data_IF_089615965736
#
_entry.id   IF_089615965736
#
_cell.length_a   1.000
_cell.length_b   1.000
_cell.length_c   1.000
_cell.angle_alpha   90.00
_cell.angle_beta   90.00
_cell.angle_gamma   90.00
#
_symmetry.space_group_name_H-M   'P 1'
#
loop_
_entity.id
_entity.type
_entity.pdbx_description
1 polymer ?
#
# COMPACT_ATOMS: atom_id res chain seq x y z
N UNK A 1 -17.98 -1.20 -14.77
CA UNK A 1 -17.71 -0.94 -13.74
C UNK A 1 -17.75 -0.03 -12.90
N UNK A 2 -18.36 1.25 -12.76
CA UNK A 2 -18.61 1.97 -11.60
C UNK A 2 -19.95 1.48 -10.87
N UNK A 3 -20.86 0.92 -11.55
CA UNK A 3 -21.74 0.17 -11.10
C UNK A 3 -21.06 -0.84 -9.85
N UNK A 4 -20.12 -2.46 -10.30
CA UNK A 4 -19.45 -2.41 -9.51
C UNK A 4 -18.97 -2.09 -8.00
N UNK A 5 -18.28 -1.00 -8.42
CA UNK A 5 -17.63 -0.33 -7.44
C UNK A 5 -18.13 -0.07 -6.90
N UNK A 6 -19.69 1.02 -7.03
CA UNK A 6 -21.23 1.31 -6.43
C UNK A 6 -21.41 0.43 -5.54
N UNK A 7 -21.93 -0.71 -5.84
CA UNK A 7 -22.85 -1.75 -5.58
C UNK A 7 -22.00 -3.11 -4.59
N UNK A 8 -21.10 -3.26 -4.69
CA UNK A 8 -20.11 -4.54 -4.36
C UNK A 8 -18.86 -3.64 -3.54
N UNK A 9 -18.18 -2.93 -4.14
CA UNK A 9 -16.51 -2.66 -2.83
C UNK A 9 -17.03 -1.80 -2.60
N UNK A 10 -17.80 -0.68 -2.99
CA UNK A 10 -17.91 0.53 -1.37
C UNK A 10 -18.81 0.13 -0.44
N UNK A 11 -19.88 -0.87 0.01
CA UNK A 11 -20.39 -0.96 0.71
C UNK A 11 -19.35 -1.78 1.37
N UNK A 12 -18.53 -2.60 1.21
CA UNK A 12 -17.48 -3.70 2.10
C UNK A 12 -16.19 -2.04 2.37
N UNK A 13 -15.67 -1.89 1.73
CA UNK A 13 -14.88 -0.59 2.39
C UNK A 13 -15.48 -0.05 3.17
N UNK A 14 -16.60 0.86 3.25
CA UNK A 14 -17.48 1.92 4.13
C UNK A 14 -17.63 1.06 5.21
N UNK A 15 -17.54 -0.02 5.42
CA UNK A 15 -17.87 -1.04 6.48
C UNK A 15 -17.12 -1.04 7.36
N UNK A 16 -15.71 -0.97 6.87
CA UNK A 16 -14.56 -0.91 7.45
C UNK A 16 -13.99 0.52 7.62
N UNK A 17 -14.53 1.83 7.48
CA UNK A 17 -14.08 2.87 7.85
C UNK A 17 -13.28 3.67 6.73
N UNK A 18 -13.27 2.99 5.51
CA UNK A 18 -12.59 3.96 4.37
C UNK A 18 -13.49 4.65 3.66
N UNK A 19 -12.82 5.78 3.66
CA UNK A 19 -13.38 7.55 2.61
C UNK A 19 -13.25 7.13 1.29
N UNK A 20 -13.98 7.40 0.75
CA UNK A 20 -13.90 7.60 -0.94
C UNK A 20 -13.98 8.71 -2.06
N UNK A 21 -13.09 8.79 -2.94
CA UNK A 21 -13.09 9.82 -4.32
C UNK A 21 -13.13 8.67 -5.93
N UNK A 22 -13.93 9.32 -6.06
CA UNK A 22 -14.09 7.95 -7.87
C UNK A 22 -14.16 6.67 -7.30
N UNK A 23 -12.90 5.90 -8.02
CA UNK A 23 -12.45 4.72 -7.88
C UNK A 23 -11.25 4.59 -6.95
N UNK A 24 -11.44 5.26 -6.14
CA UNK A 24 -9.67 5.25 -5.03
C UNK A 24 -10.60 5.18 -3.31
N UNK A 25 -10.05 4.50 -2.45
CA UNK A 25 -10.59 4.80 -1.72
C UNK A 25 -9.64 4.50 -0.33
N UNK A 26 -9.71 5.33 0.71
CA UNK A 26 -8.21 5.44 1.45
C UNK A 26 -8.81 5.08 3.35
N UNK A 27 -8.24 4.88 3.88
CA UNK A 27 -8.20 4.46 5.78
C UNK A 27 -7.43 5.56 5.95
N UNK A 28 -7.44 6.57 6.88
CA UNK A 28 -6.35 7.23 7.36
C UNK A 28 -6.65 6.71 9.11
N UNK A 29 -4.92 6.22 9.08
CA UNK A 29 -5.33 5.60 10.68
C UNK A 29 -4.98 6.88 11.49
N UNK A 30 -5.10 6.68 13.16
CA UNK A 30 -4.56 7.97 14.25
C UNK A 30 -3.28 8.58 14.07
N UNK A 31 -2.27 7.51 13.96
CA UNK A 31 -1.09 7.98 13.45
C UNK A 31 -0.71 8.48 11.83
N UNK A 32 -1.80 8.51 11.58
CA UNK A 32 -1.30 9.65 9.85
C UNK A 32 -0.58 8.30 8.64
N UNK A 33 -0.69 7.05 9.12
CA UNK A 33 -0.62 5.94 8.02
C UNK A 33 -1.55 6.12 7.45
N UNK A 34 -1.90 5.39 6.01
CA UNK A 34 -2.90 5.43 5.58
C UNK A 34 -2.69 4.08 4.49
N UNK A 35 -3.86 3.23 4.91
CA UNK A 35 -4.30 2.04 4.02
C UNK A 35 -5.21 2.59 2.45
N UNK A 36 -5.03 2.08 1.42
CA UNK A 36 -5.28 2.62 0.23
C UNK A 36 -6.65 1.46 -0.49
N UNK A 37 -7.21 1.24 -1.62
CA UNK A 37 -7.81 0.51 -2.19
C UNK A 37 -8.00 1.17 -3.42
N UNK A 38 -7.57 0.86 -4.46
CA UNK A 38 -7.66 1.62 -5.92
C UNK A 38 -8.76 0.22 -7.12
N UNK A 39 -9.59 0.85 -7.45
CA UNK A 39 -9.93 -0.09 -9.04
C UNK A 39 -9.56 0.21 -9.98
N UNK A 40 -8.87 -0.68 -10.65
CA UNK A 40 -8.42 0.27 -11.71
C UNK A 40 -8.90 -0.43 -13.08
N UNK A 41 -8.95 0.13 -14.06
CA UNK A 41 -9.42 -0.54 -15.13
C UNK A 41 -8.66 -1.34 -15.88
N UNK A 42 -9.29 -2.47 -16.52
CA UNK A 42 -8.74 -2.77 -17.13
C UNK A 42 -9.28 -3.89 -18.50
N UNK A 43 -9.27 -3.43 -19.88
CA UNK A 43 -10.19 -3.93 -20.53
C UNK A 43 -9.73 -4.91 -21.51
N UNK A 44 -9.95 -5.96 -21.83
CA UNK A 44 -9.84 -7.20 -22.30
C UNK A 44 -11.06 -7.49 -23.92
N UNK A 45 -12.36 -6.87 -23.06
CA UNK A 45 -13.72 -7.33 -23.94
C UNK A 45 -14.58 -8.21 -23.62
N UNK A 46 -13.79 -9.00 -23.08
CA UNK A 46 -14.69 -10.49 -22.64
C UNK A 46 -15.76 -10.05 -21.90
N UNK A 47 -15.59 -9.18 -20.97
CA UNK A 47 -17.17 -9.43 -20.35
C UNK A 47 -17.36 -7.81 -19.67
N UNK A 48 -18.27 -7.37 -19.15
CA UNK A 48 -18.79 -6.34 -18.91
C UNK A 48 -18.12 -5.28 -17.99
N UNK A 49 -17.76 -5.89 -16.92
CA UNK A 49 -17.05 -5.41 -15.63
C UNK A 49 -15.31 -6.26 -15.87
N UNK A 50 -14.18 -5.38 -16.47
CA UNK A 50 -13.01 -5.71 -16.50
C UNK A 50 -11.76 -4.84 -15.37
N UNK A 51 -11.16 -5.21 -14.72
CA UNK A 51 -10.40 -4.44 -13.94
C UNK A 51 -9.51 -5.37 -12.40
N UNK A 52 -8.51 -4.58 -11.94
CA UNK A 52 -7.61 -4.90 -10.70
C UNK A 52 -8.25 -4.34 -9.56
N UNK A 53 -8.04 -4.93 -8.70
CA UNK A 53 -8.48 -4.09 -6.93
C UNK A 53 -7.14 -4.44 -6.68
N UNK A 54 -6.25 -3.22 -6.91
CA UNK A 54 -4.80 -3.22 -6.42
C UNK A 54 -5.54 -2.54 -5.00
N UNK A 55 -4.53 -2.56 -3.64
CA UNK A 55 -4.40 -2.75 -2.65
C UNK A 55 -3.18 -2.06 -1.87
N UNK A 56 -3.03 -0.94 -1.01
CA UNK A 56 -1.90 -0.78 -0.43
C UNK A 56 -1.44 0.34 0.77
N UNK A 57 -0.47 0.07 1.24
CA UNK A 57 -0.15 0.95 2.74
C UNK A 57 1.01 2.08 2.43
N UNK A 58 0.62 2.94 2.69
CA UNK A 58 1.26 4.47 2.89
C UNK A 58 1.80 4.63 4.26
N UNK A 59 3.15 4.43 4.69
CA UNK A 59 3.51 5.02 6.26
C UNK A 59 3.30 6.51 6.15
N UNK A 60 3.41 7.22 7.05
CA UNK A 60 2.89 8.65 7.37
C UNK A 60 5.02 9.42 7.25
N UNK A 61 5.42 9.14 7.12
CA UNK A 61 6.79 9.47 6.62
C UNK A 61 6.93 9.20 5.14
N UNK A 62 6.42 8.32 4.57
CA UNK A 62 6.75 8.02 3.06
C UNK A 62 5.94 9.19 2.18
N UNK A 63 4.46 9.28 3.00
CA UNK A 63 3.31 10.23 2.63
C UNK A 63 4.34 11.70 2.03
N UNK A 64 4.63 11.79 3.77
CA UNK A 64 5.56 13.12 3.58
C UNK A 64 6.82 13.69 3.10
N UNK A 65 7.47 12.73 2.83
CA UNK A 65 8.91 12.13 1.76
C UNK A 65 7.81 12.35 0.12
N UNK A 66 6.83 12.14 -0.40
CA UNK A 66 6.36 11.86 -1.28
C UNK A 66 5.85 13.38 -1.75
N UNK A 67 4.92 14.45 -0.63
CA UNK A 67 4.51 14.99 -0.26
C UNK A 67 5.49 16.68 -0.87
N UNK A 68 6.47 16.52 -0.40
CA UNK A 68 8.03 17.64 -0.62
C UNK A 68 7.99 17.52 -2.33
N UNK A 69 8.57 16.73 -2.98
CA UNK A 69 8.24 16.29 -4.69
C UNK A 69 7.27 16.42 -5.48
N UNK A 70 6.16 17.02 -5.15
CA UNK A 70 5.05 16.80 -5.74
C UNK A 70 4.80 15.80 -6.21
N UNK A 71 5.29 14.15 -5.40
CA UNK A 71 4.83 13.23 -5.72
C UNK A 71 3.84 12.28 -6.11
N UNK A 72 2.98 11.66 -6.89
CA UNK A 72 1.41 11.23 -6.54
C UNK A 72 1.42 11.15 -5.33
N UNK A 73 0.54 11.27 -4.26
CA UNK A 73 -0.17 10.74 -3.16
C UNK A 73 -0.36 8.95 -2.98
N UNK A 74 -0.38 8.29 -4.36
CA UNK A 74 -1.00 7.56 -4.34
C UNK A 74 0.44 6.54 -4.72
N UNK A 75 1.71 6.56 -4.67
CA UNK A 75 2.74 5.19 -4.13
C UNK A 75 2.65 5.31 -2.93
N UNK A 76 2.29 3.65 -3.09
CA UNK A 76 2.53 3.37 -1.30
C UNK A 76 3.72 2.29 -1.32
N UNK A 77 3.65 2.07 -0.27
CA UNK A 77 5.17 1.87 0.08
C UNK A 77 5.07 0.07 0.02
N UNK A 78 4.00 0.03 0.17
CA UNK A 78 3.65 -1.79 -0.03
C UNK A 78 2.78 -1.76 -0.44
N UNK A 79 2.69 -2.31 -1.48
CA UNK A 79 1.66 -2.68 -2.65
C UNK A 79 1.09 -4.39 -2.38
N UNK A 80 -0.08 -4.56 -2.86
CA UNK A 80 -0.50 -5.63 -3.20
C UNK A 80 -1.34 -5.86 -4.17
N UNK A 81 -2.23 -7.20 -4.73
CA UNK A 81 -3.60 -7.19 -5.77
C UNK A 81 -4.21 -8.05 -5.12
N UNK A 82 -5.58 -7.60 -5.34
CA UNK A 82 -6.58 -8.76 -4.59
C UNK A 82 -6.85 -9.79 -5.97
N UNK A 83 -6.79 -11.14 -5.48
CA UNK A 83 -6.03 -12.27 -6.46
C UNK A 83 -7.91 -13.03 -6.67
N UNK A 84 -7.76 -13.63 -7.79
CA UNK A 84 -9.27 -14.25 -8.10
C UNK A 84 -9.06 -15.38 -7.38
N UNK A 85 -9.88 -15.96 -6.49
CA UNK A 85 -9.42 -17.34 -5.90
C UNK A 85 -9.84 -18.46 -7.25
N UNK A 86 -8.87 -19.30 -7.02
CA UNK A 86 -8.47 -21.03 -8.16
C UNK A 86 -8.16 -20.38 -9.49
N UNK A 87 -8.14 -18.75 -9.86
CA UNK A 87 -7.05 -18.41 -11.00
C UNK A 87 -5.77 -18.75 -10.83
N UNK A 88 -5.02 -18.74 -12.10
CA UNK A 88 -3.40 -19.10 -12.24
C UNK A 88 -2.93 -17.69 -13.06
N UNK A 89 -1.68 -17.42 -12.82
CA UNK A 89 -1.16 -16.80 -13.73
C UNK A 89 -1.06 -16.92 -14.89
N UNK A 90 -1.07 -15.98 -15.80
CA UNK A 90 -1.08 -14.28 -15.45
C UNK A 90 -2.03 -13.49 -15.17
N UNK A 91 -3.35 -14.16 -15.23
CA UNK A 91 -4.46 -13.45 -14.97
C UNK A 91 -4.92 -13.50 -13.99
N UNK A 92 -4.51 -13.78 -12.56
CA UNK A 92 -4.51 -14.59 -11.24
C UNK A 92 -5.25 -13.40 -10.25
N UNK A 93 -5.30 -11.86 -10.91
CA UNK A 93 -5.23 -10.70 -9.75
C UNK A 93 -6.73 -10.17 -11.02
N UNK A 94 -7.10 -10.73 -11.62
CA UNK A 94 -7.98 -9.76 -13.02
C UNK A 94 -8.99 -10.19 -12.70
N UNK A 95 -10.14 -9.48 -12.30
CA UNK A 95 -11.47 -9.66 -11.88
C UNK A 95 -12.32 -9.29 -13.34
N UNK A 96 -12.99 -9.90 -14.06
CA UNK A 96 -13.54 -10.23 -15.15
C UNK A 96 -14.87 -10.73 -14.96
N UNK A 97 -16.08 -10.09 -15.05
CA UNK A 97 -17.51 -10.82 -14.99
C UNK A 97 -18.74 -10.06 -15.61
N UNK A 98 -19.19 -10.72 -15.61
CA UNK A 98 -20.88 -9.48 -16.45
C UNK A 98 -21.86 -9.22 -15.69
N UNK A 99 -22.19 -7.50 -15.24
CA UNK A 99 -22.42 -6.91 -13.97
C UNK A 99 -24.17 -7.45 -13.65
N UNK A 100 -25.08 -8.33 -14.00
CA UNK A 100 -26.09 -9.28 -13.84
C UNK A 100 -25.22 -10.70 -13.02
N UNK A 101 -23.93 -11.00 -13.44
CA UNK A 101 -23.33 -11.99 -12.66
C UNK A 101 -23.26 -11.94 -10.99
N UNK A 102 -24.84 -12.29 -10.47
CA UNK A 102 -24.64 -12.16 -8.86
C UNK A 102 -23.69 -13.23 -7.71
N UNK A 103 -23.02 -13.78 -8.00
CA UNK A 103 -22.25 -15.22 -7.76
C UNK A 103 -20.71 -14.42 -7.71
N UNK A 104 -20.72 -13.84 -8.76
CA UNK A 104 -19.37 -13.31 -9.06
C UNK A 104 -19.22 -11.96 -8.21
N UNK A 105 -20.37 -10.82 -8.39
CA UNK A 105 -20.16 -9.96 -7.31
C UNK A 105 -19.72 -10.42 -6.14
N UNK A 106 -20.90 -11.00 -5.22
CA UNK A 106 -20.31 -11.37 -3.91
C UNK A 106 -19.54 -12.61 -4.06
N UNK A 107 -18.49 -12.90 -4.81
CA UNK A 107 -17.09 -13.36 -4.20
C UNK A 107 -16.23 -12.44 -4.33
N UNK A 108 -16.45 -11.45 -5.45
CA UNK A 108 -14.96 -10.24 -5.30
C UNK A 108 -15.31 -9.24 -3.87
N UNK A 109 -16.88 -9.07 -3.68
CA UNK A 109 -17.14 -8.68 -2.23
C UNK A 109 -16.46 -9.20 -0.93
N UNK A 110 -16.81 -10.79 -1.24
CA UNK A 110 -16.47 -11.89 0.05
C UNK A 110 -14.79 -11.63 0.02
N UNK A 111 -13.77 -12.06 -1.08
CA UNK A 111 -12.94 -11.76 -1.06
C UNK A 111 -12.01 -10.40 -0.77
N UNK A 112 -12.28 -9.45 -0.89
CA UNK A 112 -12.02 -8.04 -0.52
C UNK A 112 -12.31 -8.17 1.33
N UNK A 113 -13.58 -8.06 1.73
CA UNK A 113 -13.70 -8.33 3.36
C UNK A 113 -12.62 -8.90 4.06
N UNK A 114 -12.39 -10.19 3.43
CA UNK A 114 -11.31 -11.08 3.78
C UNK A 114 -9.68 -10.39 3.93
N UNK A 115 -9.59 -9.69 2.89
CA UNK A 115 -7.89 -8.83 3.39
C UNK A 115 -7.78 -7.48 3.62
N UNK A 116 -9.65 -6.93 4.48
CA UNK A 116 -9.09 -5.79 4.72
C UNK A 116 -8.62 -5.97 6.15
N UNK A 117 -8.57 -7.23 6.96
CA UNK A 117 -8.01 -7.35 8.35
C UNK A 117 -6.57 -7.09 8.25
N UNK A 118 -6.30 -7.81 7.25
CA UNK A 118 -4.51 -7.74 7.18
C UNK A 118 -4.37 -6.63 6.29
N UNK A 119 -4.45 -5.77 5.59
CA UNK A 119 -3.93 -4.57 5.24
C UNK A 119 -4.41 -3.29 6.31
N UNK A 120 -5.72 -3.84 7.42
CA UNK A 120 -5.78 -2.30 8.28
C UNK A 120 -4.47 -2.97 9.50
N UNK A 121 -3.92 -4.22 9.61
CA UNK A 121 -2.95 -4.50 10.39
C UNK A 121 -1.38 -4.28 10.13
N UNK A 122 -1.69 -4.11 8.54
CA UNK A 122 -0.26 -3.56 7.99
C UNK A 122 -0.33 -1.83 8.53
N UNK A 123 -1.09 -1.38 8.99
CA UNK A 123 -0.87 0.00 9.44
C UNK A 123 -0.08 0.08 10.62
N UNK A 124 -0.02 -1.27 11.53
CA UNK A 124 1.05 -1.01 12.67
C UNK A 124 2.42 -1.41 12.31
N UNK A 125 3.24 -0.39 12.44
CA UNK A 125 4.64 -0.27 12.46
C UNK A 125 5.20 -0.88 12.54
N UNK A 126 4.95 -2.25 13.52
CA UNK A 126 6.13 -3.85 13.28
C UNK A 126 5.65 -4.58 12.65
N UNK A 127 4.26 -4.51 12.53
CA UNK A 127 3.72 -5.41 11.14
C UNK A 127 4.64 -5.63 9.69
N UNK A 128 4.51 -3.99 10.00
CA UNK A 128 4.83 -3.80 8.51
C UNK A 128 6.35 -3.61 8.38
N UNK A 129 7.19 -3.70 9.02
CA UNK A 129 8.57 -3.39 9.40
C UNK A 129 8.76 -5.10 9.55
N UNK A 130 7.89 -6.26 9.76
CA UNK A 130 8.16 -7.29 10.04
C UNK A 130 8.26 -7.85 8.21
N UNK A 131 7.39 -7.23 7.73
CA UNK A 131 7.25 -7.93 6.61
C UNK A 131 8.25 -7.18 5.29
N UNK A 132 8.26 -6.10 5.60
CA UNK A 132 9.70 -5.63 4.88
C UNK A 132 11.14 -6.68 5.05
N UNK A 133 11.66 -6.71 6.29
CA UNK A 133 12.48 -7.71 6.42
C UNK A 133 12.37 -9.20 6.19
N UNK A 134 11.59 -9.80 5.22
CA UNK A 134 10.62 -10.96 5.23
C UNK A 134 11.15 -11.14 3.43
N UNK A 135 10.76 -10.17 2.80
CA UNK A 135 10.53 -10.20 1.30
C UNK A 135 12.13 -10.89 0.76
N UNK A 136 12.41 -11.49 -0.39
CA UNK A 136 10.50 -11.09 -1.48
C UNK A 136 9.62 -12.23 -1.27
N UNK A 137 8.85 -12.39 -0.91
CA UNK A 137 6.98 -13.31 -1.45
C UNK A 137 6.84 -12.91 -2.58
N UNK A 138 5.93 -13.95 -3.55
CA UNK A 138 5.73 -13.57 -4.92
C UNK A 138 4.48 -13.06 -4.75
N UNK A 139 4.09 -12.41 -5.31
CA UNK A 139 2.27 -11.42 -5.44
C UNK A 139 2.83 -10.03 -4.48
N UNK A 140 3.44 -10.19 -3.65
CA UNK A 140 3.81 -8.78 -2.44
C UNK A 140 4.94 -8.26 -3.19
N UNK A 141 4.49 -6.66 -3.23
CA UNK A 141 5.51 -6.03 -4.74
C UNK A 141 5.62 -4.89 -2.61
N UNK A 142 6.76 -4.53 -2.64
CA UNK A 142 7.30 -3.06 -1.62
C UNK A 142 7.91 -2.33 -3.34
N UNK A 143 6.53 -1.34 -3.35
CA UNK A 143 6.97 -0.04 -4.81
C UNK A 143 8.04 0.02 -4.73
N UNK A 144 9.19 0.54 -3.68
CA UNK A 144 10.39 0.40 -3.72
C UNK A 144 11.55 0.10 -3.79
N UNK A 145 12.56 -0.15 -3.91
CA UNK A 145 13.87 -0.63 -3.45
C UNK A 145 13.53 -1.15 -1.84
N UNK A 146 13.61 -1.79 -1.81
CA UNK A 146 13.43 -3.05 -0.35
C UNK A 146 14.62 -2.08 1.07
N UNK A 147 15.77 -1.93 0.92
CA UNK A 147 16.45 -0.94 1.06
C UNK A 147 15.98 0.46 1.57
N UNK A 148 15.31 1.44 0.61
CA UNK A 148 14.39 2.24 0.90
C UNK A 148 13.28 1.92 2.23
N UNK A 149 12.83 0.72 1.77
CA UNK A 149 11.41 0.11 2.38
C UNK A 149 11.85 -0.02 3.92
N UNK A 150 13.00 -0.51 3.88
CA UNK A 150 13.53 -0.74 5.63
C UNK A 150 13.93 0.22 6.09
N UNK A 151 14.21 1.27 5.57
CA UNK A 151 14.98 2.71 6.39
C UNK A 151 13.36 3.47 6.70
N UNK A 152 12.49 3.52 6.23
CA UNK A 152 11.29 4.30 6.10
C UNK A 152 10.60 3.61 7.19
N UNK A 153 10.90 1.66 7.18
CA UNK A 153 9.88 1.19 8.21
C UNK A 153 11.09 0.85 9.62
N UNK A 154 12.28 1.28 9.98
CA UNK A 154 13.12 1.99 11.07
C UNK A 154 12.88 2.90 11.44
N UNK A 155 12.61 4.21 10.32
CA UNK A 155 12.36 5.55 11.18
C UNK A 155 11.37 5.43 11.81
N UNK A 156 10.24 4.92 11.79
CA UNK A 156 8.53 5.22 12.32
C UNK A 156 8.80 4.82 14.06
N UNK A 157 10.19 3.65 14.10
CA UNK A 157 10.73 2.97 15.54
C UNK A 157 11.56 4.33 16.37
N UNK A 158 11.98 5.26 15.42
CA UNK A 158 12.75 6.54 15.84
C UNK A 158 14.37 5.93 15.62
N UNK A 159 15.39 6.44 16.31
CA UNK A 159 16.65 5.85 16.25
C UNK A 159 17.56 5.15 16.76
N UNK A 160 18.16 4.60 15.92
CA UNK A 160 18.53 2.52 15.84
C UNK A 160 19.60 2.81 15.38
N UNK A 161 20.46 1.45 15.82
CA UNK A 161 21.99 1.59 14.75
C UNK A 161 21.28 0.60 13.86
N UNK A 162 20.24 -0.04 13.73
CA UNK A 162 19.83 -0.79 12.63
C UNK A 162 19.58 0.63 11.50
N UNK A 163 18.74 1.50 11.75
CA UNK A 163 18.44 2.66 10.98
C UNK A 163 19.71 3.03 10.61
N UNK A 164 20.59 4.39 11.59
CA UNK A 164 21.94 4.51 10.85
C UNK A 164 22.93 3.45 9.99
N UNK A 165 22.34 2.36 10.22
CA UNK A 165 23.20 0.87 9.27
C UNK A 165 22.53 1.10 7.55
N UNK A 166 21.56 1.17 7.40
CA UNK A 166 20.65 1.26 6.35
C UNK A 166 20.68 2.32 5.88
N UNK A 167 20.74 3.26 6.69
CA UNK A 167 20.75 4.70 5.71
C UNK A 167 21.97 5.26 5.45
N UNK A 168 23.27 4.77 6.24
CA UNK A 168 24.62 4.91 5.93
C UNK A 168 24.98 4.08 4.33
N UNK A 169 24.45 2.83 4.30
CA UNK A 169 24.23 2.18 3.30
C UNK A 169 23.68 2.73 1.89
N UNK A 170 22.53 3.37 2.15
CA UNK A 170 22.05 4.04 0.89
C UNK A 170 22.59 5.72 0.31
N UNK A 171 23.42 6.24 1.73
CA UNK A 171 24.11 7.19 1.33
C UNK A 171 25.34 7.20 0.45
N UNK A 172 25.90 5.57 0.71
CA UNK A 172 26.89 5.32 -0.54
C UNK A 172 26.87 4.41 -1.54
N UNK A 173 25.22 4.33 -1.95
CA UNK A 173 24.97 3.73 -3.16
C UNK A 173 25.70 4.68 -4.22
N UNK A 174 26.20 3.71 -5.14
CA UNK A 174 26.68 4.63 -6.32
C UNK A 174 25.64 4.99 -7.67
N UNK A 175 24.52 4.02 -7.63
CA UNK A 175 23.44 4.07 -8.45
C UNK A 175 21.98 5.13 -8.67
N UNK A 176 22.31 5.31 -6.94
CA UNK A 176 21.16 6.19 -6.77
C UNK A 176 21.68 7.81 -6.15
N UNK A 177 22.53 8.22 -6.43
CA UNK A 177 23.14 9.35 -5.44
C UNK A 177 22.68 10.47 -4.52
N UNK A 178 22.10 10.91 -6.05
CA UNK A 178 21.38 12.03 -5.49
C UNK A 178 20.33 11.82 -4.58
N UNK A 179 18.85 10.78 -4.71
CA UNK A 179 18.01 10.77 -4.54
C UNK A 179 18.29 10.17 -3.11
N UNK A 180 19.40 8.96 -3.23
CA UNK A 180 19.92 8.12 -1.99
C UNK A 180 20.01 9.65 -0.53
N UNK A 181 20.63 10.75 -1.28
CA UNK A 181 21.34 11.63 -0.32
C UNK A 181 19.80 12.68 0.26
N UNK A 182 19.40 12.80 -0.75
CA UNK A 182 18.25 13.53 -0.15
C UNK A 182 16.99 12.54 0.57
N UNK A 183 16.86 11.66 0.24
CA UNK A 183 15.94 10.59 1.29
C UNK A 183 16.71 10.71 2.29
N UNK A 184 18.30 10.17 2.41
CA UNK A 184 18.17 10.12 3.75
C UNK A 184 18.62 11.59 4.74
N UNK A 185 19.01 12.80 4.00
CA UNK A 185 18.74 13.94 5.01
C UNK A 185 17.27 14.12 5.40
N UNK A 186 16.42 13.73 4.45
CA UNK A 186 14.60 13.45 4.87
C UNK A 186 14.96 12.83 6.35
N UNK A 187 14.87 11.73 6.08
CA UNK A 187 14.66 10.71 6.61
C UNK A 187 15.00 10.92 8.39
N UNK A 188 16.53 11.93 8.25
CA UNK A 188 17.31 12.30 10.03
C UNK A 188 16.43 13.49 10.06
N UNK A 189 15.74 14.28 9.33
CA UNK A 189 15.42 14.99 9.79
C UNK A 189 13.68 15.22 10.12
N UNK A 190 13.53 14.60 9.57
CA UNK A 190 11.45 13.77 9.68
C UNK A 190 11.45 13.40 11.62
N UNK A 191 12.82 12.35 11.84
CA UNK A 191 12.80 11.44 13.48
C UNK A 191 12.54 12.78 14.29
N UNK A 192 13.80 13.64 14.20
CA UNK A 192 14.42 15.18 14.60
C UNK A 192 12.68 15.41 15.19
N UNK A 193 12.03 15.86 13.91
CA UNK A 193 10.65 16.12 14.09
C UNK A 193 9.71 15.76 14.77
N UNK A 194 9.57 14.29 15.03
CA UNK A 194 8.67 12.97 15.70
C UNK A 194 9.52 12.07 16.55
N UNK A 195 9.78 12.57 17.15
CA UNK A 195 10.17 11.89 18.59
C UNK A 195 9.10 10.90 18.78
N UNK A 196 9.60 9.84 19.28
CA UNK A 196 8.64 8.52 19.59
C UNK A 196 7.86 8.40 21.02
N UNK A 197 7.88 9.37 21.89
CA UNK A 197 7.50 9.80 22.72
C UNK A 197 5.98 10.11 23.23
N UNK A 198 5.56 10.23 21.80
CA UNK A 198 4.09 10.57 21.85
C UNK A 198 2.94 9.74 21.30
N UNK A 199 3.05 8.08 21.72
CA UNK A 199 2.35 7.14 21.28
C UNK A 199 2.32 6.17 22.24
N UNK A 200 1.34 6.80 23.53
CA UNK A 200 0.65 6.23 25.15
C UNK A 200 -0.79 5.91 24.69
#
# INVERSE_FOLDING_TARGET
>A
MDEVVRDRIAPVLRRAGFQRRRRHFWFDSASGDRAYVEVRPFKLGFREAEFFVDLGVQPRIWADWLGRDGGETRDVLWADRLMVPGRRPPMADHWSFDLVDEPAGDLLATELSARLPEILGLLDPALLLGYARTLPRPGRKISVRPEIALAVMLATQGPSDELEQSLGALATDPDWVAFDTEFVAFVRGWIAQHPADEQD
#
